data_IF_573823136017
#
_entry.id   IF_573823136017
#
_cell.length_a   1.000
_cell.length_b   1.000
_cell.length_c   1.000
_cell.angle_alpha   90.00
_cell.angle_beta   90.00
_cell.angle_gamma   90.00
#
_symmetry.space_group_name_H-M   'P 1'
#
loop_
_entity.id
_entity.type
_entity.pdbx_description
1 polymer ?
#
# COMPACT_ATOMS: atom_id res chain seq x y z
N UNK A 1 26.28 28.41 64.06
CA UNK A 1 27.64 27.47 63.63
C UNK A 1 26.81 27.17 62.44
N UNK A 2 27.22 27.21 61.19
CA UNK A 2 26.52 26.59 59.73
C UNK A 2 26.84 25.17 59.53
N UNK A 3 26.24 24.64 59.19
CA UNK A 3 25.99 23.28 58.58
C UNK A 3 24.27 22.91 59.22
N UNK A 4 23.74 22.21 58.64
CA UNK A 4 23.58 21.64 57.02
C UNK A 4 22.48 21.64 55.77
N UNK A 5 23.47 22.67 55.46
CA UNK A 5 22.32 23.28 54.07
C UNK A 5 23.07 22.27 52.70
N UNK A 6 23.21 21.08 52.72
CA UNK A 6 23.65 20.59 51.44
C UNK A 6 23.24 18.93 51.52
N UNK A 7 22.47 18.62 51.68
CA UNK A 7 22.25 16.92 50.75
C UNK A 7 20.55 16.78 50.63
N UNK A 8 20.38 15.86 49.23
CA UNK A 8 19.27 15.54 48.73
C UNK A 8 18.40 16.07 47.88
N UNK A 9 18.70 16.93 47.41
CA UNK A 9 18.32 17.48 45.99
C UNK A 9 18.70 16.79 45.32
N UNK A 10 19.12 15.68 44.91
CA UNK A 10 19.56 14.55 43.83
C UNK A 10 18.85 13.64 43.86
N UNK A 11 17.39 13.30 43.42
CA UNK A 11 16.77 12.25 42.95
C UNK A 11 16.14 12.59 41.80
N UNK A 12 16.76 13.85 41.02
CA UNK A 12 15.95 13.68 39.65
C UNK A 12 16.79 13.17 38.75
N UNK A 13 17.41 12.23 38.38
CA UNK A 13 17.98 11.68 37.60
C UNK A 13 16.92 11.55 36.04
N UNK A 14 16.60 11.60 35.54
CA UNK A 14 16.40 11.48 34.06
C UNK A 14 15.58 10.20 33.68
N UNK A 15 14.54 10.36 33.82
CA UNK A 15 13.22 9.73 33.00
C UNK A 15 13.62 10.16 31.88
N UNK A 16 14.99 9.32 30.96
CA UNK A 16 15.01 9.70 29.52
C UNK A 16 13.60 8.99 29.03
N UNK A 17 12.26 9.94 28.35
CA UNK A 17 11.67 9.78 27.45
C UNK A 17 12.24 8.85 26.03
N UNK A 18 12.90 7.77 26.16
CA UNK A 18 13.36 7.25 25.05
C UNK A 18 12.09 7.70 24.10
N UNK A 19 12.08 9.01 23.14
CA UNK A 19 11.38 9.69 22.38
C UNK A 19 12.24 8.10 21.13
N UNK A 20 10.39 7.47 21.20
CA UNK A 20 10.06 5.72 19.93
C UNK A 20 10.11 6.67 18.68
N UNK A 21 11.88 7.08 17.98
CA UNK A 21 11.58 7.07 16.49
C UNK A 21 10.55 6.32 15.98
N UNK A 22 9.40 7.22 15.27
CA UNK A 22 8.71 6.77 14.70
C UNK A 22 9.28 6.12 13.48
N UNK A 23 9.31 4.78 13.05
CA UNK A 23 9.84 4.51 12.04
C UNK A 23 9.09 5.17 11.16
N UNK A 24 9.25 5.81 10.24
CA UNK A 24 8.85 6.11 8.56
C UNK A 24 8.54 5.13 8.18
N UNK A 25 7.62 4.45 8.14
CA UNK A 25 7.38 3.29 6.90
C UNK A 25 7.44 4.08 5.87
N UNK A 26 8.54 3.85 4.46
CA UNK A 26 8.88 4.03 3.63
C UNK A 26 7.63 3.53 2.46
N UNK A 27 7.12 4.45 2.13
CA UNK A 27 6.01 3.96 0.93
C UNK A 27 6.73 3.82 -0.37
N UNK A 28 6.25 2.95 -0.84
CA UNK A 28 6.93 3.06 -2.10
C UNK A 28 5.80 3.32 -3.60
N UNK A 29 6.34 4.50 -4.21
CA UNK A 29 5.50 5.34 -5.25
C UNK A 29 5.03 4.18 -6.76
N UNK A 30 4.14 4.20 -7.55
CA UNK A 30 3.62 3.45 -8.26
C UNK A 30 5.38 3.15 -9.34
N UNK A 31 6.13 4.56 -9.44
CA UNK A 31 6.93 4.46 -10.67
C UNK A 31 8.05 3.84 -9.75
N UNK A 32 8.20 3.97 -8.86
CA UNK A 32 9.43 3.23 -7.87
C UNK A 32 9.04 1.53 -7.90
N UNK A 33 8.29 0.59 -8.14
CA UNK A 33 7.56 -0.84 -8.04
C UNK A 33 7.82 -0.95 -9.45
N UNK A 34 7.51 -0.20 -10.74
CA UNK A 34 7.43 -0.48 -12.23
C UNK A 34 9.08 -0.74 -12.16
N UNK A 35 9.69 0.76 -11.99
CA UNK A 35 11.29 0.39 -11.89
C UNK A 35 11.63 -0.95 -11.60
N UNK A 36 11.52 -1.41 -10.05
CA UNK A 36 11.78 -2.43 -9.35
C UNK A 36 11.55 -3.52 -10.61
N UNK A 37 10.35 -3.58 -10.76
CA UNK A 37 9.93 -4.79 -11.55
C UNK A 37 10.30 -4.87 -12.78
N UNK A 38 10.47 -3.90 -13.62
CA UNK A 38 11.47 -4.23 -14.77
C UNK A 38 12.61 -4.19 -14.89
N UNK A 39 13.44 -4.08 -13.34
CA UNK A 39 14.86 -3.97 -13.33
C UNK A 39 15.16 -6.03 -12.99
N UNK A 40 14.36 -6.36 -12.40
CA UNK A 40 14.29 -7.96 -11.91
C UNK A 40 12.52 -8.62 -12.09
N UNK A 41 12.54 -8.91 -13.42
CA UNK A 41 11.45 -9.15 -14.02
C UNK A 41 11.49 -10.72 -13.32
N UNK A 42 10.24 -11.48 -12.73
CA UNK A 42 9.43 -12.08 -12.17
C UNK A 42 10.54 -12.13 -10.51
N UNK A 43 11.02 -11.34 -10.03
CA UNK A 43 11.36 -11.09 -9.05
C UNK A 43 9.81 -10.01 -8.35
N UNK A 44 9.65 -10.86 -7.20
CA UNK A 44 8.10 -9.80 -6.37
C UNK A 44 8.83 -9.20 -5.83
N UNK A 45 8.65 -7.81 -5.95
CA UNK A 45 8.75 -6.50 -4.93
C UNK A 45 7.77 -6.35 -3.95
N UNK A 46 8.15 -6.24 -2.72
CA UNK A 46 7.67 -6.30 -1.50
C UNK A 46 7.19 -4.67 -1.06
N UNK A 47 5.74 -5.00 -0.49
CA UNK A 47 5.24 -3.25 -0.03
C UNK A 47 6.18 -2.73 1.34
N UNK A 48 5.58 -2.27 1.99
CA UNK A 48 3.87 -1.27 1.60
C UNK A 48 4.42 -0.33 0.43
N UNK A 49 2.73 0.01 0.07
CA UNK A 49 2.81 0.59 -2.00
C UNK A 49 2.23 1.92 -1.26
N UNK A 50 2.65 2.72 -1.87
CA UNK A 50 1.19 4.24 -1.78
C UNK A 50 0.68 3.94 -3.40
N UNK A 51 -0.64 3.59 -3.51
CA UNK A 51 -0.93 4.15 -4.63
C UNK A 51 -2.17 4.46 -4.94
N UNK A 52 -2.52 5.59 -5.81
CA UNK A 52 -3.77 6.30 -6.39
C UNK A 52 -4.43 5.29 -7.05
N UNK A 53 -5.57 4.98 -6.75
CA UNK A 53 -6.79 4.57 -8.10
C UNK A 53 -7.47 5.43 -8.92
N UNK A 54 -7.45 5.26 -10.21
CA UNK A 54 -7.59 6.08 -11.05
C UNK A 54 -8.48 5.47 -12.00
N UNK A 55 -9.28 4.21 -12.50
CA UNK A 55 -10.20 3.40 -13.43
C UNK A 55 -9.62 1.96 -12.00
N UNK A 56 -11.25 1.78 -12.65
CA UNK A 56 -11.85 -0.08 -11.89
C UNK A 56 -11.97 -0.73 -13.28
N UNK A 57 -12.21 -1.80 -13.04
CA UNK A 57 -12.17 -2.80 -14.30
C UNK A 57 -12.58 -3.97 -13.48
N UNK A 58 -13.02 -5.57 -14.51
CA UNK A 58 -13.25 -6.15 -14.07
C UNK A 58 -12.90 -7.62 -14.80
N UNK A 59 -12.31 -8.62 -14.38
CA UNK A 59 -11.42 -9.86 -14.74
C UNK A 59 -12.22 -10.91 -14.24
N UNK A 60 -12.96 -11.42 -14.94
CA UNK A 60 -13.87 -12.54 -14.43
C UNK A 60 -14.65 -12.29 -13.00
N UNK A 61 -14.75 -12.71 -12.43
CA UNK A 61 -15.33 -12.24 -11.28
C UNK A 61 -14.68 -11.32 -10.04
N UNK A 62 -13.27 -11.25 -10.40
CA UNK A 62 -11.91 -10.10 -9.39
C UNK A 62 -12.16 -8.60 -9.72
N UNK A 63 -12.47 -7.83 -9.04
CA UNK A 63 -12.01 -6.44 -9.40
C UNK A 63 -10.83 -6.23 -9.04
N UNK A 64 -10.94 -5.02 -9.96
CA UNK A 64 -9.42 -5.12 -10.76
C UNK A 64 -9.31 -3.52 -10.63
N UNK A 65 -8.38 -2.60 -9.59
CA UNK A 65 -8.29 -1.51 -9.35
C UNK A 65 -7.00 -1.07 -10.13
N UNK A 66 -7.30 0.00 -10.97
CA UNK A 66 -6.09 0.19 -11.75
C UNK A 66 -5.17 2.07 -10.93
N UNK A 67 -4.06 2.22 -11.33
CA UNK A 67 -2.98 3.05 -11.02
C UNK A 67 -2.82 4.35 -12.11
N UNK A 68 -4.02 3.67 -13.11
CA UNK A 68 -3.85 4.81 -14.18
C UNK A 68 -4.94 4.96 -15.23
N UNK A 69 -4.88 6.23 -15.37
CA UNK A 69 -6.84 6.05 -15.92
C UNK A 69 -6.77 5.33 -17.35
N UNK A 70 -5.78 5.32 -18.41
CA UNK A 70 -5.72 4.56 -19.10
C UNK A 70 -5.02 3.29 -18.77
N UNK A 71 -6.01 1.97 -19.26
CA UNK A 71 -5.31 0.73 -18.68
C UNK A 71 -4.42 0.04 -19.37
N UNK A 72 -3.85 0.91 -20.37
CA UNK A 72 -3.18 0.33 -21.38
C UNK A 72 -1.88 0.60 -20.75
N UNK A 73 -1.91 1.82 -20.09
CA UNK A 73 -0.68 2.99 -19.16
C UNK A 73 0.48 1.44 -19.08
N UNK A 74 1.78 1.44 -19.27
CA UNK A 74 2.80 0.68 -19.54
C UNK A 74 3.20 0.82 -17.90
N UNK A 75 3.19 1.88 -17.11
CA UNK A 75 3.15 2.02 -15.02
C UNK A 75 1.65 1.45 -14.95
N UNK A 76 0.73 1.49 -15.16
CA UNK A 76 -0.81 0.91 -14.70
C UNK A 76 0.20 -0.45 -13.72
N UNK A 77 -0.12 -0.29 -12.45
CA UNK A 77 -0.58 -1.21 -11.19
C UNK A 77 -1.44 -1.15 -11.02
N UNK A 78 -2.20 -3.09 -11.30
CA UNK A 78 -3.47 -3.53 -11.37
C UNK A 78 -3.26 -3.96 -9.54
N UNK A 79 -4.37 -3.61 -8.39
CA UNK A 79 -4.91 -4.32 -7.43
C UNK A 79 -6.24 -4.60 -7.84
N UNK A 80 -5.53 -6.65 -7.61
CA UNK A 80 -6.78 -7.59 -7.87
C UNK A 80 -7.65 -7.48 -6.16
N UNK A 81 -8.64 -7.49 -6.43
CA UNK A 81 -9.58 -7.90 -5.26
C UNK A 81 -10.26 -9.02 -5.40
N UNK A 82 -10.77 -9.98 -4.51
CA UNK A 82 -11.19 -11.22 -4.66
C UNK A 82 -12.69 -10.66 -4.21
N UNK A 83 -13.44 -11.28 -5.04
CA UNK A 83 -15.05 -11.08 -4.11
C UNK A 83 -15.39 -11.11 -3.24
N UNK A 84 -15.00 -12.02 -2.19
CA UNK A 84 -15.52 -11.31 -0.76
C UNK A 84 -14.76 -10.12 0.11
N UNK A 85 -13.50 -9.96 -0.38
CA UNK A 85 -12.98 -8.22 -0.19
C UNK A 85 -13.98 -7.63 -0.84
N UNK A 86 -14.17 -7.32 -1.79
CA UNK A 86 -15.56 -6.23 -2.72
C UNK A 86 -16.87 -6.56 -1.66
N UNK A 87 -17.32 -7.29 -1.30
CA UNK A 87 -18.57 -7.90 -0.15
C UNK A 87 -18.12 -7.38 1.22
N UNK A 88 -16.99 -7.06 1.79
CA UNK A 88 -16.74 -6.57 2.84
C UNK A 88 -16.47 -5.10 3.10
N UNK A 89 -15.52 -4.55 1.54
CA UNK A 89 -15.66 -2.92 1.62
C UNK A 89 -17.40 -2.53 1.84
N UNK A 90 -17.74 -2.87 0.92
CA UNK A 90 -19.57 -2.76 0.08
C UNK A 90 -20.20 -2.83 1.99
N UNK A 91 -20.22 -4.32 2.27
CA UNK A 91 -20.62 -3.76 3.92
C UNK A 91 -20.28 -3.03 5.13
N UNK A 92 -18.97 -3.37 5.29
CA UNK A 92 -18.27 -1.73 6.54
C UNK A 92 -18.11 -0.90 5.88
N UNK A 93 -18.29 -0.19 4.81
CA UNK A 93 -18.45 1.13 4.42
C UNK A 93 -19.53 1.55 4.01
N UNK A 94 -20.78 1.10 3.88
CA UNK A 94 -22.17 1.03 3.17
C UNK A 94 -22.02 1.63 1.82
N UNK A 95 -21.04 1.91 1.02
CA UNK A 95 -21.10 2.32 -0.41
C UNK A 95 -20.58 1.46 -1.80
N UNK A 96 -20.21 1.44 -2.67
CA UNK A 96 -20.11 0.97 -3.77
C UNK A 96 -18.87 1.09 -3.90
N UNK A 97 -17.97 0.36 -4.50
CA UNK A 97 -16.57 -0.01 -4.64
C UNK A 97 -15.56 0.85 -5.82
N UNK A 98 -16.93 1.55 -6.18
CA UNK A 98 -16.52 2.55 -7.15
C UNK A 98 -16.17 3.89 -6.32
N UNK A 99 -16.75 3.89 -5.14
CA UNK A 99 -17.63 5.21 -4.52
C UNK A 99 -16.00 5.32 -3.16
N UNK A 100 -15.54 3.72 -2.73
CA UNK A 100 -14.79 3.81 -1.57
C UNK A 100 -13.43 3.69 -2.41
N UNK A 101 -13.29 3.55 -3.40
CA UNK A 101 -11.90 3.25 -3.98
C UNK A 101 -11.45 4.27 -5.02
N UNK A 102 -12.20 4.54 -6.03
CA UNK A 102 -12.10 5.80 -6.95
C UNK A 102 -11.35 6.91 -6.87
N UNK A 103 -10.32 7.76 -7.22
CA UNK A 103 -9.47 8.94 -7.05
C UNK A 103 -8.84 8.86 -5.36
N UNK A 104 -9.19 7.88 -4.62
CA UNK A 104 -8.14 7.88 -3.04
C UNK A 104 -6.99 7.27 -3.39
N UNK A 105 -6.28 7.28 -2.34
CA UNK A 105 -4.84 7.03 -1.89
C UNK A 105 -5.20 5.57 -0.98
N UNK A 106 -4.12 4.83 -1.32
CA UNK A 106 -4.40 3.42 -0.21
C UNK A 106 -2.84 3.14 -0.29
N UNK A 107 -2.38 2.75 1.21
CA UNK A 107 -1.25 1.97 1.42
C UNK A 107 -1.70 0.38 0.82
N UNK A 108 -0.98 -0.22 0.18
CA UNK A 108 -0.90 -1.26 -0.10
C UNK A 108 -0.18 -2.25 0.63
N UNK A 109 -0.07 -2.90 1.48
CA UNK A 109 0.52 -4.30 2.18
C UNK A 109 0.82 -5.34 1.31
N UNK A 110 1.44 -5.73 0.05
CA UNK A 110 1.27 -7.20 -0.68
C UNK A 110 2.87 -7.15 -1.37
N UNK A 111 2.73 -7.95 -2.73
CA UNK A 111 3.51 -8.51 -3.26
C UNK A 111 3.15 -8.28 -4.79
N UNK A 112 3.79 -7.13 -4.64
CA UNK A 112 4.07 -6.83 -6.71
C UNK A 112 4.47 -7.48 -7.44
N UNK A 113 4.14 -8.45 -8.89
CA UNK A 113 4.88 -8.96 -9.37
C UNK A 113 4.45 -8.95 -11.12
N UNK A 114 5.40 -9.04 -12.05
CA UNK A 114 5.22 -8.96 -13.70
C UNK A 114 4.44 -10.02 -13.58
N UNK A 115 3.35 -9.83 -14.76
CA UNK A 115 2.65 -11.09 -14.86
C UNK A 115 2.92 -10.96 -16.72
N UNK A 116 2.92 -12.01 -17.79
CA UNK A 116 2.98 -12.29 -19.47
C UNK A 116 1.53 -12.17 -19.17
N UNK A 117 0.66 -11.04 -19.48
CA UNK A 117 -0.50 -11.97 -20.64
C UNK A 117 -0.73 -11.56 -22.01
N UNK A 118 -0.84 -12.13 -22.92
CA UNK A 118 -1.44 -13.11 -24.13
C UNK A 118 -2.99 -11.97 -24.46
N UNK A 119 -2.73 -10.63 -24.97
CA UNK A 119 -4.06 -10.35 -25.27
C UNK A 119 -3.98 -10.28 -26.98
N UNK A 120 -4.70 -11.27 -27.88
CA UNK A 120 -4.57 -10.93 -29.03
C UNK A 120 -3.64 -11.18 -29.81
N UNK A 121 -2.81 -12.51 -29.61
CA UNK A 121 -1.47 -12.78 -29.62
C UNK A 121 -0.38 -11.76 -29.78
N UNK A 122 -0.54 -10.63 -28.59
CA UNK A 122 0.67 -9.72 -28.38
C UNK A 122 0.60 -10.12 -27.05
N UNK A 123 2.05 -10.18 -26.48
CA UNK A 123 2.43 -10.11 -25.11
C UNK A 123 2.93 -9.13 -24.93
N UNK A 124 1.94 -8.93 -23.81
CA UNK A 124 1.62 -7.61 -23.11
C UNK A 124 2.39 -7.90 -21.45
N UNK A 125 2.92 -7.05 -20.81
CA UNK A 125 3.29 -6.90 -19.17
C UNK A 125 2.37 -6.09 -18.50
N UNK A 126 1.49 -6.61 -17.56
CA UNK A 126 1.06 -6.53 -16.30
C UNK A 126 1.33 -6.22 -15.04
N UNK A 127 1.57 -5.15 -14.47
CA UNK A 127 2.29 -5.18 -12.71
C UNK A 127 1.21 -5.44 -11.88
N UNK A 128 0.56 -6.63 -11.16
CA UNK A 128 -0.32 -7.11 -10.14
C UNK A 128 0.06 -6.95 -8.86
N UNK A 129 -0.75 -6.78 -8.20
CA UNK A 129 -0.89 -6.59 -6.91
C UNK A 129 -1.94 -7.64 -6.21
N UNK A 130 -1.60 -9.07 -5.97
CA UNK A 130 -2.73 -10.00 -5.46
C UNK A 130 -2.84 -9.14 -3.82
N UNK A 131 -4.34 -9.14 -3.43
CA UNK A 131 -4.43 -8.45 -1.80
C UNK A 131 -5.63 -9.89 -1.58
N UNK A 132 -4.99 -10.30 -0.49
CA UNK A 132 -6.14 -11.26 0.14
C UNK A 132 -6.58 -11.34 1.18
N UNK A 133 -5.91 -10.01 1.95
CA UNK A 133 -6.47 -9.85 3.76
C UNK A 133 -7.07 -8.57 3.39
N UNK A 134 -8.29 -8.26 4.59
CA UNK A 134 -9.20 -6.55 4.01
C UNK A 134 -7.63 -5.54 5.05
N UNK A 135 -6.95 -6.02 5.45
CA UNK A 135 -5.85 -5.41 6.30
C UNK A 135 -5.19 -5.38 5.20
N UNK A 136 -4.69 -5.55 4.48
CA UNK A 136 -3.21 -4.95 3.12
C UNK A 136 -4.40 -3.97 2.95
N UNK A 137 -5.45 -3.42 2.74
CA UNK A 137 -5.39 -1.88 2.05
C UNK A 137 -5.53 -1.15 3.17
N UNK A 138 -4.84 0.41 3.54
CA UNK A 138 -5.30 1.03 4.60
C UNK A 138 -5.47 2.71 3.79
N UNK A 139 -6.49 3.06 3.62
CA UNK A 139 -6.75 4.13 3.24
C UNK A 139 -5.87 5.13 3.58
N UNK A 140 -5.09 6.45 2.90
CA UNK A 140 -4.24 7.31 3.06
C UNK A 140 -5.12 8.80 3.13
N UNK A 141 -5.32 9.43 4.32
CA UNK A 141 -5.79 11.06 3.95
C UNK A 141 -5.21 11.88 3.29
#
# INVERSE_FOLDING_TARGET
>A
MIKYILCFILFFNTLQIASAETNKVKFKTNTDVVKALKAEPGNPVQGPFELKILAISQSGFNTRLHTKKDIKDPENIIIELAPFMVQYYTKQFNTTIEQFFLNQVFAVNGKAISVQTSEDEQLHTEYVIKVFLANQLTHLQ
#
